data_IF_060170951637
#
_entry.id   IF_060170951637
#
_cell.length_a   1.000
_cell.length_b   1.000
_cell.length_c   1.000
_cell.angle_alpha   90.00
_cell.angle_beta   90.00
_cell.angle_gamma   90.00
#
_symmetry.space_group_name_H-M   'P 1'
#
loop_
_entity.id
_entity.type
_entity.pdbx_description
1 polymer ?
#
# COMPACT_ATOMS: atom_id res chain seq x y z
N UNK A 1 28.74 -22.64 -7.50
CA UNK A 1 28.55 -21.48 -7.50
C UNK A 1 27.54 -21.59 -6.69
N UNK A 2 27.50 -21.27 -6.02
CA UNK A 2 26.23 -20.83 -4.28
C UNK A 2 25.69 -19.81 -4.70
N UNK A 3 24.51 -20.04 -4.84
CA UNK A 3 23.85 -18.93 -5.36
C UNK A 3 23.61 -17.92 -4.20
N UNK A 4 23.37 -16.69 -4.23
CA UNK A 4 23.51 -15.42 -3.22
C UNK A 4 22.35 -15.81 -2.91
N UNK A 5 21.58 -16.59 -1.84
CA UNK A 5 20.29 -16.52 -1.70
C UNK A 5 20.10 -14.60 -1.40
N UNK A 6 19.31 -13.57 -2.49
CA UNK A 6 18.73 -12.88 -2.41
C UNK A 6 18.53 -12.59 -0.49
N UNK A 7 18.80 -11.92 0.42
CA UNK A 7 18.30 -11.83 1.86
C UNK A 7 16.79 -10.99 1.90
N UNK A 8 15.47 -11.61 1.33
CA UNK A 8 14.70 -11.22 1.68
C UNK A 8 14.51 -10.40 2.89
N UNK A 9 14.04 -9.27 3.07
CA UNK A 9 13.99 -8.30 3.72
C UNK A 9 12.57 -7.77 3.77
N UNK A 10 11.92 -7.17 5.17
CA UNK A 10 10.85 -6.81 5.36
C UNK A 10 10.63 -5.32 5.70
N UNK A 11 10.44 -4.17 4.98
CA UNK A 11 10.21 -2.88 5.32
C UNK A 11 9.45 -2.63 6.13
N UNK A 12 9.00 -1.73 7.12
CA UNK A 12 7.99 -0.69 7.45
C UNK A 12 8.51 0.35 7.79
N UNK A 13 7.00 1.11 7.48
CA UNK A 13 7.17 2.79 8.23
C UNK A 13 6.28 2.91 9.55
N UNK A 14 7.27 3.26 10.03
CA UNK A 14 6.75 4.26 11.21
C UNK A 14 6.55 5.57 11.62
N UNK A 15 5.09 5.78 11.06
CA UNK A 15 4.87 6.73 11.32
C UNK A 15 4.99 8.02 12.20
N UNK A 16 4.82 7.77 13.27
CA UNK A 16 5.37 8.72 14.45
C UNK A 16 6.53 8.81 15.11
N UNK A 17 7.19 7.76 14.97
CA UNK A 17 8.42 7.29 15.26
C UNK A 17 9.22 8.10 13.91
N UNK A 18 9.20 8.11 13.07
CA UNK A 18 9.72 9.08 11.72
C UNK A 18 11.12 7.83 11.48
N UNK A 19 10.79 7.10 11.41
CA UNK A 19 11.23 6.11 11.15
C UNK A 19 10.97 4.78 9.79
N UNK A 20 11.80 4.09 9.21
CA UNK A 20 11.98 3.12 8.74
C UNK A 20 12.46 1.59 9.69
N UNK A 21 11.34 0.69 10.10
CA UNK A 21 12.15 -0.53 10.37
C UNK A 21 12.55 -1.89 9.16
N UNK A 22 13.59 -2.20 9.59
CA UNK A 22 13.54 -3.38 8.64
C UNK A 22 13.81 -4.53 9.10
N UNK A 23 13.04 -5.80 9.04
CA UNK A 23 13.01 -7.05 9.54
C UNK A 23 13.84 -8.13 8.24
N UNK A 24 14.52 -9.32 9.57
CA UNK A 24 14.95 -10.27 8.10
C UNK A 24 14.11 -10.62 8.12
N UNK A 25 13.62 -11.88 7.15
CA UNK A 25 12.58 -12.08 6.57
C UNK A 25 12.76 -13.70 7.37
N UNK A 26 13.85 -14.50 7.53
CA UNK A 26 14.01 -16.07 7.53
C UNK A 26 13.73 -15.75 9.88
N UNK A 27 14.34 -15.00 10.22
CA UNK A 27 14.54 -14.80 11.43
C UNK A 27 13.35 -14.14 12.38
N UNK A 28 12.44 -13.05 11.54
CA UNK A 28 11.79 -12.36 11.77
C UNK A 28 12.36 -11.67 13.23
N UNK A 29 13.61 -11.23 13.02
CA UNK A 29 13.76 -10.07 13.56
C UNK A 29 14.14 -8.81 13.45
N UNK A 30 14.18 -7.99 14.30
CA UNK A 30 14.47 -6.57 14.10
C UNK A 30 16.05 -6.32 13.60
N UNK A 31 16.39 -6.28 12.31
CA UNK A 31 17.82 -6.15 12.34
C UNK A 31 18.32 -4.60 11.98
N UNK A 32 17.28 -3.55 11.53
CA UNK A 32 18.00 -2.52 11.68
C UNK A 32 16.22 -1.40 11.69
N UNK A 33 16.65 0.04 12.30
CA UNK A 33 15.62 0.43 12.20
C UNK A 33 16.36 2.10 11.67
N UNK A 34 16.23 2.72 10.51
CA UNK A 34 16.84 3.83 10.01
C UNK A 34 15.37 5.03 10.70
N UNK A 35 16.46 5.82 11.40
CA UNK A 35 15.53 7.11 11.69
C UNK A 35 15.58 8.24 10.99
N UNK A 36 14.73 8.79 10.66
CA UNK A 36 14.38 9.98 9.66
C UNK A 36 14.41 11.35 10.12
N UNK A 37 14.53 12.31 9.54
CA UNK A 37 14.53 13.81 10.09
C UNK A 37 13.29 13.96 10.40
N UNK A 38 13.28 15.09 11.19
CA UNK A 38 12.07 15.59 12.07
C UNK A 38 11.03 15.62 11.68
N UNK A 39 10.81 16.23 9.98
CA UNK A 39 9.96 16.77 9.19
C UNK A 39 9.59 16.17 8.39
N UNK A 40 10.01 13.98 8.53
CA UNK A 40 9.33 13.09 7.88
C UNK A 40 8.57 12.15 8.20
N UNK A 41 7.50 12.24 7.73
CA UNK A 41 6.36 11.24 8.33
C UNK A 41 5.92 10.07 7.07
N UNK A 42 6.30 8.94 7.06
CA UNK A 42 6.41 7.94 6.44
C UNK A 42 5.75 7.18 6.26
N UNK A 43 4.17 7.65 5.67
CA UNK A 43 2.95 7.00 5.96
C UNK A 43 2.32 6.10 5.12
N UNK A 44 3.49 6.31 3.85
CA UNK A 44 3.39 5.11 2.52
C UNK A 44 5.08 5.18 2.02
N UNK A 45 5.30 4.61 1.71
CA UNK A 45 6.65 4.53 0.69
C UNK A 45 6.93 3.45 -0.35
N UNK A 46 7.76 3.31 -1.92
CA UNK A 46 8.28 2.24 -2.19
C UNK A 46 9.68 2.37 -2.58
N UNK A 47 10.22 1.45 -2.85
CA UNK A 47 11.73 0.74 -3.30
C UNK A 47 11.96 0.12 -4.14
N UNK A 48 12.77 0.48 -4.90
CA UNK A 48 13.59 0.17 -6.15
C UNK A 48 14.71 -0.78 -5.46
N UNK A 49 14.61 -1.67 -6.16
CA UNK A 49 15.49 -3.27 -5.40
C UNK A 49 16.38 -2.86 -6.34
N UNK A 50 17.11 -2.62 -7.23
CA UNK A 50 18.21 -2.54 -7.99
C UNK A 50 18.52 -1.49 -7.93
N UNK A 51 18.63 -0.17 -7.16
CA UNK A 51 19.23 0.93 -6.38
C UNK A 51 19.18 1.14 -5.20
N UNK A 52 18.83 -0.16 -4.33
CA UNK A 52 18.58 -0.44 -2.97
C UNK A 52 18.04 1.25 -2.26
N UNK A 53 17.06 1.96 -2.88
CA UNK A 53 16.39 3.30 -2.32
C UNK A 53 15.22 3.07 -2.12
N UNK A 54 14.70 3.86 -1.36
CA UNK A 54 13.18 4.21 -0.78
C UNK A 54 12.68 5.46 -1.24
N UNK A 55 11.89 5.61 -1.75
CA UNK A 55 11.14 6.73 -1.71
C UNK A 55 9.70 7.03 -1.04
N UNK A 56 9.67 7.93 -0.33
CA UNK A 56 8.92 8.38 0.70
C UNK A 56 8.24 9.89 0.69
N UNK A 57 6.56 9.70 0.39
CA UNK A 57 5.79 11.26 0.32
C UNK A 57 6.37 11.23 1.85
N UNK A 58 6.17 13.03 2.04
CA UNK A 58 5.73 13.01 3.27
C UNK A 58 3.95 14.26 3.23
N UNK A 59 3.51 13.99 4.13
CA UNK A 59 1.72 14.56 4.04
C UNK A 59 2.12 15.62 4.61
N UNK A 60 3.33 15.94 5.74
CA UNK A 60 3.46 17.51 6.16
C UNK A 60 4.70 18.02 5.96
N UNK A 61 4.69 18.96 4.36
CA UNK A 61 5.52 19.66 3.73
C UNK A 61 5.21 19.72 2.22
N UNK A 62 4.67 17.98 1.81
CA UNK A 62 4.50 18.10 0.81
C UNK A 62 5.96 18.01 -0.11
N UNK A 63 6.82 16.89 0.22
CA UNK A 63 8.16 16.77 -0.13
C UNK A 63 8.01 15.33 -0.40
N UNK A 64 9.32 15.02 -1.34
CA UNK A 64 9.23 13.63 -1.74
C UNK A 64 10.59 13.36 -1.50
N UNK A 65 10.83 12.45 -0.32
CA UNK A 65 12.36 12.13 -0.23
C UNK A 65 12.88 10.70 -0.72
N UNK A 66 14.21 10.50 -1.40
CA UNK A 66 15.22 9.64 -1.12
C UNK A 66 15.88 8.72 -0.41
N UNK A 67 15.63 7.86 -0.16
CA UNK A 67 16.69 7.15 1.47
C UNK A 67 17.50 6.55 0.61
N UNK A 68 18.76 6.20 0.75
CA UNK A 68 19.41 5.26 0.98
C UNK A 68 19.72 3.82 1.81
N UNK A 69 19.11 3.28 1.45
CA UNK A 69 18.59 1.61 2.50
C UNK A 69 20.24 1.33 3.21
N UNK A 70 21.51 1.07 2.17
CA UNK A 70 22.45 0.79 2.37
C UNK A 70 22.91 1.91 3.54
N UNK A 71 23.15 3.13 3.76
CA UNK A 71 23.77 4.02 4.30
C UNK A 71 22.46 4.26 5.23
N UNK A 72 21.38 4.44 5.17
CA UNK A 72 20.42 4.53 6.02
C UNK A 72 20.52 6.16 6.16
N UNK A 73 20.63 6.93 5.25
CA UNK A 73 20.54 8.32 5.06
C UNK A 73 19.43 8.74 3.83
N UNK A 74 18.42 10.30 4.36
CA UNK A 74 18.51 11.09 2.74
C UNK A 74 19.36 11.46 1.64
N UNK A 75 19.48 11.17 1.04
CA UNK A 75 20.73 11.64 0.10
C UNK A 75 19.70 12.45 -0.92
N UNK A 76 18.69 12.68 -1.27
CA UNK A 76 17.79 13.95 -2.01
C UNK A 76 16.08 14.15 -1.67
N UNK A 77 16.00 15.25 -2.30
CA UNK A 77 14.26 15.69 -1.93
C UNK A 77 13.85 16.49 -3.47
N UNK A 78 12.62 16.27 -3.15
CA UNK A 78 11.98 17.11 -4.26
C UNK A 78 10.86 17.83 -2.81
N UNK A 79 9.97 19.18 -3.37
CA UNK A 79 8.98 20.01 -2.52
C UNK A 79 8.44 19.68 -4.16
N UNK A 80 6.76 19.48 -4.15
CA UNK A 80 5.89 19.24 -5.00
C UNK A 80 4.84 19.94 -4.20
N UNK A 81 4.69 20.50 -2.95
CA UNK A 81 3.77 21.16 -2.74
C UNK A 81 2.56 19.71 -1.83
N UNK A 82 1.76 20.51 -0.78
CA UNK A 82 0.63 19.90 -0.53
C UNK A 82 0.24 18.38 0.21
N UNK A 83 -0.37 17.84 0.79
CA UNK A 83 -0.90 16.25 0.98
C UNK A 83 -0.02 15.28 0.39
N UNK A 84 0.35 14.62 0.41
CA UNK A 84 0.95 13.70 -0.29
C UNK A 84 0.77 12.19 0.35
N UNK A 85 -0.07 10.79 -0.62
CA UNK A 85 -0.31 10.22 0.55
C UNK A 85 -0.05 8.66 -0.32
N UNK A 86 -0.04 8.65 -1.51
CA UNK A 86 0.58 7.44 -1.87
C UNK A 86 1.65 7.44 -2.98
N UNK A 87 2.47 6.33 -3.31
CA UNK A 87 3.77 6.45 -4.23
C UNK A 87 4.03 5.15 -4.71
N UNK A 88 4.42 5.07 -5.95
CA UNK A 88 4.90 3.92 -6.45
C UNK A 88 5.51 4.01 -7.80
N UNK A 89 6.64 3.39 -7.25
CA UNK A 89 7.88 3.15 -8.66
C UNK A 89 7.16 2.77 -9.58
N UNK A 90 6.91 2.76 -11.10
CA UNK A 90 6.68 2.35 -11.96
C UNK A 90 7.90 2.75 -13.08
N UNK A 91 8.19 1.31 -14.21
CA UNK A 91 9.41 2.04 -15.61
C UNK A 91 10.11 3.82 -15.07
N UNK A 92 11.13 3.42 -13.95
CA UNK A 92 11.83 4.32 -13.53
C UNK A 92 10.82 5.86 -13.17
N UNK A 93 9.51 5.59 -13.15
CA UNK A 93 8.85 6.98 -12.81
C UNK A 93 7.84 6.66 -11.68
N UNK A 94 8.02 7.90 -10.81
CA UNK A 94 7.22 7.72 -9.48
C UNK A 94 6.27 8.49 -9.92
N UNK A 95 4.91 7.25 -9.30
CA UNK A 95 3.17 8.24 -9.38
C UNK A 95 3.23 8.76 -7.93
N UNK A 96 2.89 9.85 -7.46
CA UNK A 96 2.67 9.99 -6.50
C UNK A 96 1.17 11.12 -6.16
N UNK A 97 0.04 10.55 -5.03
CA UNK A 97 -1.05 11.42 -5.04
C UNK A 97 -0.99 12.82 -4.37
N UNK A 98 -1.75 13.41 -4.23
CA UNK A 98 -1.80 14.73 -3.70
C UNK A 98 -3.00 14.86 -3.60
N UNK A 99 -3.44 14.92 -2.65
CA UNK A 99 -5.06 15.11 -2.33
C UNK A 99 -5.08 17.00 -2.22
N UNK A 100 -4.16 17.61 -1.69
CA UNK A 100 -4.67 18.81 -1.72
C UNK A 100 -4.90 19.91 -3.39
N UNK A 101 -3.82 19.10 -4.22
CA UNK A 101 -3.77 19.87 -5.70
C UNK A 101 -4.88 18.97 -6.46
N UNK A 102 -5.44 18.05 -6.01
CA UNK A 102 -6.44 16.77 -6.77
C UNK A 102 -5.69 16.42 -7.69
N UNK A 103 -4.36 15.96 -7.27
CA UNK A 103 -3.78 15.68 -8.88
C UNK A 103 -2.81 14.03 -8.69
N UNK A 104 -2.21 13.53 -9.63
CA UNK A 104 -1.07 12.69 -9.46
C UNK A 104 0.34 13.14 -10.11
N UNK A 105 1.35 13.31 -9.37
CA UNK A 105 2.33 13.85 -9.98
C UNK A 105 3.27 12.48 -10.32
N UNK A 106 3.89 12.54 -11.63
CA UNK A 106 4.71 12.16 -11.95
C UNK A 106 6.12 12.64 -12.08
N UNK A 107 7.05 11.95 -11.17
CA UNK A 107 8.60 12.44 -11.62
C UNK A 107 9.21 11.06 -11.71
N UNK A 108 10.65 11.72 -12.78
CA UNK A 108 11.67 10.55 -13.20
C UNK A 108 12.31 10.24 -11.55
N UNK A 109 12.01 8.97 -11.46
CA UNK A 109 13.32 8.16 -10.42
C UNK A 109 14.67 8.76 -10.08
N UNK A 110 15.05 8.92 -11.16
CA UNK A 110 16.60 9.21 -11.44
C UNK A 110 17.12 10.55 -10.99
N UNK A 111 16.26 11.31 -11.39
CA UNK A 111 16.56 13.01 -11.13
C UNK A 111 15.29 13.82 -10.34
N UNK A 112 14.55 12.95 -9.85
CA UNK A 112 13.51 13.79 -9.43
C UNK A 112 12.62 15.06 -9.87
N UNK A 113 13.01 14.91 -11.65
CA UNK A 113 12.86 15.63 -12.36
C UNK A 113 10.39 15.89 -12.52
N UNK A 114 9.94 16.83 -12.48
CA UNK A 114 8.66 16.77 -13.11
C UNK A 114 8.47 16.21 -14.21
N UNK A 115 7.71 15.15 -14.43
CA UNK A 115 7.82 14.90 -16.17
C UNK A 115 6.10 14.78 -16.10
N UNK A 116 5.13 14.64 -15.50
CA UNK A 116 3.90 14.98 -15.84
C UNK A 116 2.50 15.45 -14.52
N UNK A 117 2.03 15.99 -14.40
CA UNK A 117 0.41 16.63 -13.32
C UNK A 117 -0.55 15.96 -13.88
N UNK A 118 -1.28 15.02 -13.50
CA UNK A 118 -2.57 14.43 -13.78
C UNK A 118 -3.58 14.56 -12.77
N UNK A 119 -4.45 16.05 -13.49
CA UNK A 119 -5.51 16.28 -12.70
C UNK A 119 -6.84 15.09 -12.34
N UNK A 120 -6.80 14.99 -11.15
CA UNK A 120 -7.88 14.21 -10.75
C UNK A 120 -9.35 15.03 -10.50
N UNK A 121 -10.43 14.17 -10.19
CA UNK A 121 -11.08 15.20 -9.35
C UNK A 121 -10.80 14.75 -7.82
N UNK A 122 -11.98 15.12 -6.99
CA UNK A 122 -12.10 15.27 -5.66
C UNK A 122 -10.52 14.39 -4.76
N UNK A 123 -9.48 14.99 -4.24
CA UNK A 123 -8.92 13.95 -3.25
C UNK A 123 -8.43 12.78 -3.59
N UNK A 124 -7.70 12.26 -4.63
CA UNK A 124 -7.13 11.17 -4.87
C UNK A 124 -6.31 10.72 -3.83
N UNK A 125 -6.43 9.16 -3.62
CA UNK A 125 -5.65 9.08 -1.69
C UNK A 125 -5.06 7.57 -2.66
N UNK A 126 -5.64 5.89 -2.06
CA UNK A 126 -5.11 5.21 -2.66
C UNK A 126 -5.17 4.55 -4.25
N UNK A 127 -4.47 4.23 -4.68
CA UNK A 127 -3.89 4.06 -5.60
C UNK A 127 -3.41 2.12 -5.95
N UNK A 128 -3.21 1.39 -7.40
CA UNK A 128 -3.07 0.27 -7.56
C UNK A 128 -2.49 0.47 -9.10
N UNK A 129 -1.52 -0.16 -9.33
CA UNK A 129 -0.81 -0.05 -10.77
C UNK A 129 -1.24 -2.08 -11.64
N UNK A 130 -1.65 -1.49 -12.94
CA UNK A 130 -2.18 -2.94 -13.65
C UNK A 130 -0.70 -3.04 -14.67
N UNK A 131 0.84 -3.23 -14.59
CA UNK A 131 1.22 -3.03 -15.57
C UNK A 131 1.04 -4.03 -16.71
N UNK A 132 0.18 -4.44 -16.99
CA UNK A 132 -0.16 -5.42 -18.24
C UNK A 132 -0.86 -4.78 -19.22
N UNK A 133 -1.81 -3.88 -18.84
CA UNK A 133 -2.61 -2.55 -19.98
C UNK A 133 -1.51 -1.26 -19.55
N UNK A 134 -0.86 -1.13 -18.69
CA UNK A 134 0.20 0.25 -18.87
C UNK A 134 -1.51 1.34 -17.87
N UNK A 135 -2.31 0.85 -17.03
CA UNK A 135 -3.31 1.75 -16.20
C UNK A 135 -2.60 2.04 -14.94
N UNK A 136 -3.41 2.88 -14.55
CA UNK A 136 -3.14 3.63 -13.07
C UNK A 136 -4.27 3.36 -12.71
N UNK A 137 -5.08 2.74 -11.44
CA UNK A 137 -6.29 2.91 -10.55
C UNK A 137 -6.00 3.98 -9.68
N UNK A 138 -6.90 4.63 -9.36
CA UNK A 138 -7.18 5.67 -8.65
C UNK A 138 -8.42 5.81 -7.70
N UNK A 139 -8.38 5.80 -6.46
CA UNK A 139 -9.15 5.95 -5.32
C UNK A 139 -9.63 7.68 -5.23
N UNK A 140 -10.48 8.31 -5.62
CA UNK A 140 -10.76 9.61 -5.51
C UNK A 140 -12.16 9.80 -4.62
N UNK A 141 -12.59 10.23 -3.78
CA UNK A 141 -13.56 10.62 -3.18
C UNK A 141 -14.50 10.81 -4.22
N UNK A 142 -15.47 9.94 -3.90
CA UNK A 142 -16.84 9.88 -5.10
C UNK A 142 -16.65 9.89 -6.38
N UNK A 143 -15.80 9.03 -6.86
CA UNK A 143 -14.90 8.39 -8.36
C UNK A 143 -14.02 7.67 -8.02
N UNK A 144 -13.81 6.86 -9.16
CA UNK A 144 -12.70 6.16 -9.66
C UNK A 144 -11.97 6.59 -11.07
N UNK A 145 -10.58 6.81 -10.66
CA UNK A 145 -9.89 7.39 -11.90
C UNK A 145 -9.29 6.29 -12.71
N UNK A 146 -8.97 6.10 -13.72
CA UNK A 146 -8.62 4.92 -14.66
C UNK A 146 -7.29 5.92 -15.51
N UNK A 147 -6.44 5.84 -15.02
CA UNK A 147 -5.18 6.55 -15.84
C UNK A 147 -4.51 6.13 -17.23
N UNK A 148 -3.75 6.44 -17.87
CA UNK A 148 -3.08 6.03 -19.11
C UNK A 148 -1.51 6.34 -18.59
N UNK A 149 -0.92 5.29 -18.17
CA UNK A 149 0.44 5.20 -17.67
C UNK A 149 1.37 6.19 -18.89
N UNK A 150 1.44 5.28 -20.04
CA UNK A 150 1.98 5.63 -20.96
C UNK A 150 1.86 7.34 -21.59
N UNK A 151 0.16 7.22 -22.02
CA UNK A 151 0.07 8.67 -22.23
C UNK A 151 -0.14 9.87 -21.09
N UNK A 152 0.08 9.71 -20.19
CA UNK A 152 0.02 10.58 -18.89
C UNK A 152 -1.62 10.90 -18.67
N UNK A 153 -2.20 10.70 -19.27
CA UNK A 153 -3.51 11.48 -19.46
C UNK A 153 -4.70 10.34 -18.69
N UNK A 154 -6.06 10.78 -18.60
CA UNK A 154 -7.20 10.00 -18.16
C UNK A 154 -7.76 9.19 -19.21
N UNK A 155 -7.64 7.85 -18.61
CA UNK A 155 -8.48 7.31 -19.65
C UNK A 155 -9.75 6.93 -19.91
N UNK A 156 -10.12 7.04 -18.16
CA UNK A 156 -11.54 6.39 -18.42
C UNK A 156 -11.85 7.18 -16.67
N UNK A 157 -13.08 7.75 -16.27
CA UNK A 157 -13.35 7.74 -14.43
C UNK A 157 -15.01 7.62 -14.56
N UNK A 158 -15.48 7.36 -13.41
CA UNK A 158 -16.65 6.79 -12.54
C UNK A 158 -16.31 7.35 -11.96
N UNK A 159 -17.76 8.21 -11.60
CA UNK A 159 -18.66 8.65 -10.39
C UNK A 159 -19.32 7.31 -9.49
N UNK A 160 -19.04 7.58 -8.34
CA UNK A 160 -19.50 6.60 -7.59
C UNK A 160 -20.53 6.92 -6.36
N UNK A 161 -21.50 5.95 -5.86
CA UNK A 161 -22.34 6.34 -5.30
C UNK A 161 -21.56 5.86 -3.45
N UNK A 162 -20.60 5.78 -3.80
CA UNK A 162 -19.36 5.46 -1.99
C UNK A 162 -18.40 5.87 -2.08
N UNK A 163 -17.62 6.03 -1.04
CA UNK A 163 -16.51 6.70 -0.79
C UNK A 163 -15.21 5.60 -1.14
N UNK A 164 -15.02 5.59 -2.30
CA UNK A 164 -13.28 5.03 -2.38
C UNK A 164 -12.36 5.80 -1.83
N UNK A 165 -11.21 4.73 -0.85
CA UNK A 165 -10.62 4.87 -0.27
C UNK A 165 -9.22 4.55 -0.66
N UNK A 166 -8.97 2.88 -0.83
CA UNK A 166 -7.98 2.33 -1.15
C UNK A 166 -8.42 1.35 -1.85
N UNK A 167 -7.48 1.15 -3.65
CA UNK A 167 -7.42 0.40 -4.36
C UNK A 167 -6.74 -0.86 -4.13
N UNK A 168 -6.93 -2.28 -4.72
CA UNK A 168 -6.69 -3.35 -5.09
C UNK A 168 -6.50 -4.44 -6.41
N UNK A 169 -5.91 -4.29 -7.23
CA UNK A 169 -6.68 -4.92 -8.44
C UNK A 169 -6.15 -6.44 -8.30
N UNK A 170 -7.01 -7.45 -8.27
CA UNK A 170 -6.92 -8.90 -9.01
C UNK A 170 -6.55 -8.91 -10.12
N UNK A 171 -5.60 -9.18 -10.37
CA UNK A 171 -4.90 -9.14 -11.91
C UNK A 171 -5.19 -10.58 -12.77
N UNK A 172 -5.92 -11.55 -12.21
CA UNK A 172 -6.06 -12.30 -12.21
C UNK A 172 -7.82 -13.25 -12.78
N UNK A 173 -8.36 -11.89 -11.82
CA UNK A 173 -10.05 -12.30 -12.41
C UNK A 173 -10.34 -10.58 -13.08
N UNK A 174 -9.42 -10.18 -13.48
CA UNK A 174 -9.70 -8.53 -13.95
C UNK A 174 -10.58 -7.65 -13.64
N UNK A 175 -10.22 -7.55 -11.50
CA UNK A 175 -11.37 -7.14 -10.86
C UNK A 175 -10.58 -6.38 -9.91
N UNK A 176 -11.25 -5.56 -9.75
CA UNK A 176 -10.71 -3.77 -8.85
C UNK A 176 -11.48 -4.36 -7.25
N UNK A 177 -10.88 -4.26 -6.07
CA UNK A 177 -11.39 -4.08 -4.91
C UNK A 177 -10.99 -3.44 -4.32
N UNK A 178 -12.24 -2.37 -3.80
CA UNK A 178 -12.05 -1.18 -3.22
C UNK A 178 -12.56 -0.78 -2.13
N UNK A 179 -12.08 -0.28 -1.16
CA UNK A 179 -11.98 -0.21 0.15
C UNK A 179 -12.83 1.33 0.22
N UNK A 180 -13.71 1.58 1.01
CA UNK A 180 -14.37 2.42 0.95
C UNK A 180 -14.37 2.83 2.97
N UNK A 181 -14.59 4.25 2.72
CA UNK A 181 -14.96 5.24 4.14
C UNK A 181 -16.46 4.45 4.28
N UNK A 182 -17.71 4.24 3.56
CA UNK A 182 -18.62 4.04 3.90
C UNK A 182 -18.68 2.19 4.67
N UNK A 183 -17.51 1.60 5.03
CA UNK A 183 -17.86 0.57 5.81
C UNK A 183 -18.18 -0.77 4.74
N UNK A 184 -17.33 -0.77 3.42
CA UNK A 184 -17.63 -1.76 2.24
C UNK A 184 -16.06 -1.82 1.59
N UNK A 185 -16.41 -3.22 0.96
CA UNK A 185 -15.49 -3.54 -0.13
C UNK A 185 -16.32 -3.52 -1.40
N UNK A 186 -15.88 -2.48 -2.25
CA UNK A 186 -16.61 -2.33 -3.56
C UNK A 186 -15.50 -3.38 -4.39
N UNK A 187 -16.26 -4.61 -5.75
CA UNK A 187 -15.86 -5.24 -6.59
C UNK A 187 -16.28 -4.44 -7.80
N UNK A 188 -15.41 -3.66 -8.83
CA UNK A 188 -15.64 -3.54 -9.73
C UNK A 188 -14.89 -4.14 -11.14
N UNK A 189 -15.55 -4.46 -12.26
CA UNK A 189 -14.71 -4.72 -13.74
C UNK A 189 -13.78 -3.77 -13.66
N UNK A 190 -12.51 -4.35 -14.32
CA UNK A 190 -10.85 -3.57 -14.51
C UNK A 190 -11.50 -3.04 -15.34
N UNK A 191 -11.77 -3.29 -16.79
CA UNK A 191 -12.55 -2.40 -17.86
C UNK A 191 -13.68 -1.52 -17.82
N UNK A 192 -14.70 -2.23 -17.57
CA UNK A 192 -15.57 -1.17 -17.55
C UNK A 192 -16.45 -0.29 -16.41
N UNK A 193 -15.08 -0.56 -15.01
CA UNK A 193 -15.36 0.27 -13.74
C UNK A 193 -16.76 0.00 -13.67
N UNK A 194 -17.78 -0.75 -13.95
CA UNK A 194 -19.08 -1.20 -13.25
C UNK A 194 -19.23 -2.55 -12.36
N UNK A 195 -20.16 -1.53 -11.01
CA UNK A 195 -19.78 -2.69 -10.41
C UNK A 195 -20.28 -4.08 -9.92
N UNK A 196 -19.38 -5.06 -9.56
CA UNK A 196 -20.12 -6.48 -10.19
C UNK A 196 -20.46 -6.98 -8.58
N UNK A 197 -20.36 -6.65 -7.21
CA UNK A 197 -20.80 -6.86 -6.04
C UNK A 197 -20.55 -5.60 -4.79
N UNK A 198 -20.96 -6.02 -3.87
CA UNK A 198 -20.51 -5.15 -2.57
C UNK A 198 -20.44 -6.17 -1.64
N UNK A 199 -19.33 -5.80 -0.65
CA UNK A 199 -19.48 -6.88 0.81
C UNK A 199 -19.48 -5.82 1.70
N UNK A 200 -20.96 -5.42 2.83
CA UNK A 200 -21.27 -4.70 3.49
C UNK A 200 -20.74 -5.20 5.10
N UNK A 201 -19.33 -6.00 4.86
CA UNK A 201 -19.63 -6.94 5.85
C UNK A 201 -18.25 -6.09 7.06
N UNK A 202 -17.83 -4.64 6.65
CA UNK A 202 -16.94 -3.92 7.59
C UNK A 202 -17.39 -2.78 8.13
N UNK A 203 -16.83 -2.09 8.93
CA UNK A 203 -16.84 -0.79 9.91
C UNK A 203 -15.43 0.29 9.01
N UNK A 204 -14.20 0.08 9.20
CA UNK A 204 -13.58 0.92 8.43
C UNK A 204 -12.36 -0.14 7.42
N UNK A 205 -12.72 -0.60 6.32
CA UNK A 205 -11.54 -1.55 5.48
C UNK A 205 -10.32 -0.30 5.29
N UNK A 206 -9.65 -0.78 5.42
CA UNK A 206 -8.79 0.16 4.84
C UNK A 206 -7.91 -0.79 3.68
N UNK A 207 -7.11 -1.98 3.94
CA UNK A 207 -6.10 -2.28 3.22
C UNK A 207 -6.64 -4.00 2.77
N UNK A 208 -6.56 -4.14 1.68
CA UNK A 208 -6.90 -5.50 0.68
C UNK A 208 -5.08 -6.13 0.23
N UNK A 209 -5.31 -7.44 0.62
CA UNK A 209 -4.57 -8.52 -0.06
C UNK A 209 -4.82 -9.55 -0.53
N UNK A 210 -4.45 -10.61 -1.71
CA UNK A 210 -4.79 -11.39 -1.99
C UNK A 210 -4.29 -12.91 -1.26
N UNK A 211 -4.38 -13.99 -1.32
CA UNK A 211 -3.75 -14.88 -0.91
C UNK A 211 -4.46 -16.06 -2.27
N UNK A 212 -3.63 -15.75 -3.03
CA UNK A 212 -4.18 -17.07 -4.47
C UNK A 212 -3.87 -18.65 -4.15
N UNK A 213 -2.81 -18.81 -3.72
CA UNK A 213 -2.62 -20.18 -3.00
C UNK A 213 -3.46 -20.94 -1.97
N UNK A 214 -3.90 -20.02 -1.10
CA UNK A 214 -5.43 -20.24 -0.23
C UNK A 214 -6.62 -19.69 -0.60
N UNK A 215 -6.51 -19.46 -1.59
CA UNK A 215 -8.46 -18.75 -2.34
C UNK A 215 -8.81 -17.89 -1.31
N UNK A 216 -8.14 -16.99 -0.46
CA UNK A 216 -8.26 -16.45 0.42
C UNK A 216 -7.97 -15.03 0.21
N UNK A 217 -8.86 -13.84 0.64
CA UNK A 217 -8.44 -11.63 0.61
C UNK A 217 -8.92 -11.65 2.08
N UNK A 218 -7.60 -11.40 2.28
CA UNK A 218 -7.68 -10.36 3.49
C UNK A 218 -7.91 -9.01 3.81
N UNK A 219 -8.58 -8.55 4.83
CA UNK A 219 -8.81 -7.23 4.66
C UNK A 219 -8.46 -6.69 6.02
N UNK A 220 -8.00 -5.44 6.16
CA UNK A 220 -7.54 -4.68 7.63
C UNK A 220 -9.01 -3.82 7.25
N UNK A 221 -9.63 -4.62 8.81
CA UNK A 221 -10.57 -3.16 9.39
C UNK A 221 -10.81 -2.79 10.55
N UNK A 222 -10.11 -1.39 10.49
CA UNK A 222 -9.11 -1.11 11.66
C UNK A 222 -10.28 -0.24 12.66
N UNK A 223 -11.53 -0.44 12.58
CA UNK A 223 -12.76 0.21 13.89
C UNK A 223 -13.25 -1.24 14.32
N UNK A 224 -13.19 -2.64 13.51
CA UNK A 224 -13.86 -3.73 14.29
C UNK A 224 -12.55 -3.74 14.71
N UNK A 225 -10.98 -3.80 14.34
CA UNK A 225 -10.24 -4.29 15.30
C UNK A 225 -9.44 -6.22 14.77
N UNK A 226 -9.92 -6.13 13.31
CA UNK A 226 -10.19 -7.30 12.83
C UNK A 226 -9.36 -7.49 11.20
N UNK A 227 -8.43 -8.06 10.97
CA UNK A 227 -8.32 -8.89 9.68
C UNK A 227 -9.46 -9.82 9.13
N UNK A 228 -10.49 -9.28 8.48
CA UNK A 228 -11.18 -10.15 7.72
C UNK A 228 -10.92 -10.78 6.84
N UNK A 229 -11.52 -12.58 6.89
CA UNK A 229 -10.89 -13.57 5.56
C UNK A 229 -12.15 -13.97 4.99
N UNK A 230 -11.79 -13.69 3.77
CA UNK A 230 -12.73 -13.73 2.60
C UNK A 230 -12.43 -15.06 1.79
N UNK A 231 -13.80 -15.62 1.12
CA UNK A 231 -13.35 -16.61 0.29
C UNK A 231 -12.92 -15.86 -0.84
N UNK A 232 -11.98 -16.30 -1.58
CA UNK A 232 -11.44 -15.69 -2.85
C UNK A 232 -12.52 -16.10 -4.05
N UNK A 233 -13.25 -16.80 -4.06
CA UNK A 233 -13.87 -17.24 -4.85
C UNK A 233 -15.44 -17.06 -5.51
N UNK A 234 -15.52 -16.67 -3.71
CA UNK A 234 -17.28 -16.18 -3.36
C UNK A 234 -17.56 -14.90 -2.87
N UNK A 235 -16.10 -14.19 -1.92
CA UNK A 235 -16.04 -13.24 -1.66
C UNK A 235 -16.95 -13.06 -0.10
N UNK A 236 -17.17 -14.44 0.08
CA UNK A 236 -18.09 -14.82 1.48
C UNK A 236 -16.72 -14.28 2.81
N UNK A 237 -17.10 -13.79 3.96
CA UNK A 237 -16.39 -14.19 5.22
C UNK A 237 -16.50 -15.52 5.59
N UNK A 238 -14.96 -15.76 5.51
CA UNK A 238 -14.75 -17.56 5.96
C UNK A 238 -14.63 -17.05 7.59
N UNK A 239 -13.63 -16.35 8.09
CA UNK A 239 -13.34 -16.20 9.40
C UNK A 239 -12.84 -15.12 9.57
N UNK A 240 -12.54 -14.23 10.67
CA UNK A 240 -11.90 -13.48 11.19
C UNK A 240 -10.04 -13.23 12.35
N UNK A 241 -8.82 -12.69 12.57
CA UNK A 241 -8.00 -12.17 13.29
C UNK A 241 -8.23 -11.20 13.62
N UNK A 242 -8.72 -11.19 15.32
CA UNK A 242 -8.68 -10.48 16.09
C UNK A 242 -7.10 -9.80 16.61
N UNK A 243 -7.26 -8.74 16.55
CA UNK A 243 -5.82 -7.77 16.77
C UNK A 243 -6.55 -7.03 17.47
N UNK A 244 -5.76 -6.97 18.75
CA UNK A 244 -5.79 -6.02 20.11
C UNK A 244 -5.82 -3.98 19.69
N UNK A 245 -4.93 -4.28 18.84
CA UNK A 245 -4.69 -3.02 18.24
C UNK A 245 -5.77 -2.02 16.88
N UNK A 246 -4.91 -1.90 16.30
CA UNK A 246 -5.64 -1.31 15.04
C UNK A 246 -5.17 -1.79 14.10
N UNK A 247 -5.57 -2.86 12.69
CA UNK A 247 -4.76 -3.16 11.95
C UNK A 247 -4.56 -2.20 10.71
N UNK A 248 -3.69 -1.63 10.01
CA UNK A 248 -3.53 -1.05 9.02
C UNK A 248 -3.09 -1.30 7.63
N UNK A 249 -1.62 -2.00 8.04
CA UNK A 249 -0.61 -2.38 6.77
C UNK A 249 -1.06 -3.76 6.84
N UNK A 250 -1.02 -4.71 5.25
CA UNK A 250 -1.33 -5.56 5.10
C UNK A 250 -0.11 -6.45 4.27
N UNK A 251 0.71 -7.38 3.90
CA UNK A 251 1.29 -7.71 2.95
C UNK A 251 1.85 -8.93 3.52
N UNK A 252 0.72 -10.06 2.18
CA UNK A 252 1.29 -11.35 1.85
C UNK A 252 2.54 -11.96 1.48
N UNK A 253 3.62 -12.34 1.95
CA UNK A 253 4.84 -13.46 1.49
C UNK A 253 4.49 -13.48 -0.28
N UNK A 254 5.82 -13.24 -1.05
CA UNK A 254 5.92 -14.62 -2.37
C UNK A 254 5.40 -15.55 -2.15
N UNK A 255 5.60 -16.27 -1.32
CA UNK A 255 5.21 -18.10 -1.49
C UNK A 255 4.14 -17.83 -0.72
N UNK A 256 3.22 -16.95 -0.49
CA UNK A 256 1.89 -17.44 -0.12
C UNK A 256 1.35 -17.53 1.76
N UNK A 257 2.74 -18.10 2.21
CA UNK A 257 3.00 -18.71 3.68
C UNK A 257 2.16 -17.93 4.81
N UNK A 258 2.84 -16.64 4.25
CA UNK A 258 2.47 -15.56 5.80
C UNK A 258 2.16 -14.53 5.71
N UNK A 259 1.20 -14.00 6.32
CA UNK A 259 0.75 -12.65 6.31
C UNK A 259 1.30 -11.78 7.44
N UNK A 260 1.67 -10.39 7.09
CA UNK A 260 2.39 -9.19 7.25
C UNK A 260 1.04 -8.58 8.02
N UNK A 261 1.08 -8.15 9.56
CA UNK A 261 0.00 -7.28 9.90
C UNK A 261 0.55 -6.05 10.42
N UNK A 262 0.62 -5.14 10.42
CA UNK A 262 0.63 -3.51 11.32
C UNK A 262 0.22 -3.48 12.07
N UNK A 263 0.08 -3.02 13.36
CA UNK A 263 -1.03 -2.90 14.48
C UNK A 263 -0.89 -1.30 14.86
N UNK A 264 -0.62 -0.32 14.81
CA UNK A 264 -0.52 1.45 14.69
C UNK A 264 -0.20 1.36 16.48
N UNK A 265 -1.69 0.56 16.97
CA UNK A 265 -1.81 1.57 18.64
C UNK A 265 -0.80 0.28 19.20
N UNK A 266 -0.46 -0.84 19.22
CA UNK A 266 0.39 -1.43 19.57
C UNK A 266 2.29 -1.34 19.17
N UNK A 267 1.92 -0.52 17.96
CA UNK A 267 3.45 -0.47 17.76
C UNK A 267 4.18 -1.89 17.34
N UNK A 268 3.69 -2.48 16.46
CA UNK A 268 3.77 -3.92 16.50
C UNK A 268 3.80 -4.66 14.86
N UNK A 269 4.42 -5.06 14.71
CA UNK A 269 4.14 -5.95 13.53
C UNK A 269 3.67 -7.53 14.08
N UNK A 270 2.73 -7.91 13.39
CA UNK A 270 2.38 -9.22 13.67
C UNK A 270 2.18 -10.54 12.07
N UNK A 271 2.70 -11.44 12.69
CA UNK A 271 3.06 -12.19 11.58
C UNK A 271 2.13 -13.41 11.91
N UNK A 272 1.13 -14.03 10.82
CA UNK A 272 0.37 -15.06 10.81
C UNK A 272 0.75 -16.33 9.73
N UNK A 273 0.32 -17.41 9.64
CA UNK A 273 0.64 -18.57 9.13
C UNK A 273 -1.06 -18.38 8.43
N UNK A 274 -0.67 -18.40 6.72
CA UNK A 274 -2.01 -18.28 6.17
C UNK A 274 -2.95 -19.20 5.75
N UNK A 275 -2.53 -20.55 6.52
CA UNK A 275 -2.78 -21.99 6.18
C UNK A 275 -4.00 -22.17 7.33
N UNK A 276 -3.64 -21.60 8.28
CA UNK A 276 -4.38 -22.02 9.99
C UNK A 276 -4.81 -20.50 10.45
N UNK A 277 -4.04 -19.35 10.05
CA UNK A 277 -4.40 -18.09 10.61
C UNK A 277 -3.63 -17.83 12.37
N UNK A 278 -2.71 -18.74 12.50
CA UNK A 278 -1.83 -18.75 13.38
C UNK A 278 -1.03 -17.98 14.12
N UNK A 279 -1.12 -17.36 14.90
CA UNK A 279 0.23 -16.62 15.01
C UNK A 279 1.55 -17.41 15.34
N UNK A 280 2.57 -16.59 14.43
CA UNK A 280 3.71 -17.32 14.67
C UNK A 280 4.60 -15.88 15.25
N UNK A 281 4.56 -14.68 15.11
CA UNK A 281 5.58 -13.71 15.74
C UNK A 281 4.83 -12.64 16.33
N UNK A 282 5.02 -11.40 17.23
CA UNK A 282 4.84 -10.50 17.24
C UNK A 282 5.92 -9.54 17.53
N UNK A 283 6.54 -8.74 16.95
CA UNK A 283 7.47 -7.92 16.59
C UNK A 283 7.51 -6.53 16.79
N UNK A 284 8.08 -6.14 17.97
CA UNK A 284 7.79 -4.78 18.41
C UNK A 284 9.05 -3.54 17.31
N UNK A 285 8.01 -2.48 16.46
CA UNK A 285 8.69 -1.68 15.67
C UNK A 285 9.01 0.16 16.25
N UNK A 286 9.10 0.72 15.08
CA UNK A 286 8.96 1.57 15.30
C UNK A 286 7.43 2.04 15.84
N UNK A 287 7.14 3.78 16.34
CA UNK A 287 5.75 4.06 16.92
C UNK A 287 4.86 4.57 15.33
N UNK A 288 3.39 3.50 15.67
CA UNK A 288 2.32 3.81 14.27
C UNK A 288 3.17 3.49 13.34
N UNK A 289 3.23 1.52 12.58
CA UNK A 289 3.65 1.37 11.60
C UNK A 289 2.53 1.15 11.00
N UNK A 290 2.60 1.51 9.32
CA UNK A 290 1.66 1.58 8.57
C UNK A 290 1.71 0.86 7.61
N UNK A 291 2.87 1.12 6.38
CA UNK A 291 2.91 0.31 5.21
C UNK A 291 4.04 -0.52 5.36
N UNK A 292 3.41 -1.76 4.84
CA UNK A 292 4.52 -3.30 5.15
C UNK A 292 4.79 -3.20 3.56
N UNK A 293 6.37 -3.64 3.21
CA UNK A 293 6.65 -4.15 1.87
C UNK A 293 7.68 -5.35 2.13
N UNK A 294 7.78 -6.43 1.14
CA UNK A 294 8.30 -7.20 0.86
C UNK A 294 9.22 -7.75 0.02
N UNK A 295 10.46 -7.73 0.45
CA UNK A 295 11.20 -7.02 -0.91
C UNK A 295 12.32 -7.69 -1.34
#
# INVERSE_FOLDING_TARGET
MEGRLDYLKVYISNYLSRSISILDYQSFELEREIKLDEDIYPHNFCIDKTKNLAYIPSSHGGEVYVLDLNIGKIIDHISIGGKLTNIALYNDELFITNEDSNSIYVLDANTLNPVAVIGTENMPHGFDIDPINNRLYVACVNSIVCIDIINKCIYKQVNTSFKPWHIKIDKAKREIYISTLDGKVVVVNEETLEIIKSIDEFLVPIQICFNYKNKKIYVADMESKEVIILDYETSQVLDCIKIDGNPQGLQISKDYNLLFVSDTKSNSVKIYNTSDNSIIKNIPVGKEPTTILCV
#
